data_IF_170735588675
#
_entry.id   IF_170735588675
#
_cell.length_a   1.000
_cell.length_b   1.000
_cell.length_c   1.000
_cell.angle_alpha   90.00
_cell.angle_beta   90.00
_cell.angle_gamma   90.00
#
_symmetry.space_group_name_H-M   'P 1'
#
loop_
_entity.id
_entity.type
_entity.pdbx_description
1 polymer ?
2 non-polymer ?
#
# COMPACT_ATOMS: atom_id res chain seq x y z
N UNK A 6 -9.48 24.75 17.18
CA UNK A 6 -9.84 23.45 16.54
C UNK A 6 -8.57 22.76 16.04
N UNK A 7 -8.21 21.67 16.69
CA UNK A 7 -7.04 20.86 16.29
C UNK A 7 -7.33 20.19 14.95
N UNK A 8 -6.38 20.22 14.01
CA UNK A 8 -6.57 19.57 12.69
C UNK A 8 -6.05 18.13 12.73
N UNK A 9 -6.96 17.17 12.85
CA UNK A 9 -6.61 15.74 13.01
C UNK A 9 -6.92 15.09 11.66
N UNK A 10 -5.94 14.40 11.08
CA UNK A 10 -6.09 13.74 9.77
C UNK A 10 -5.81 12.24 10.01
N UNK A 11 -6.28 11.41 9.09
CA UNK A 11 -5.99 9.95 9.05
C UNK A 11 -5.04 9.69 7.87
N UNK A 12 -4.01 8.87 8.08
CA UNK A 12 -3.07 8.40 7.04
C UNK A 12 -2.95 6.88 7.08
N UNK A 13 -3.23 6.21 5.95
CA UNK A 13 -3.14 4.73 5.88
C UNK A 13 -1.66 4.36 5.91
N UNK A 14 -1.27 3.43 6.79
CA UNK A 14 0.14 3.03 6.90
C UNK A 14 0.37 1.73 6.10
N UNK A 15 -0.58 0.78 6.17
CA UNK A 15 -0.38 -0.56 5.57
C UNK A 15 -1.72 -1.34 5.60
N UNK A 16 -1.66 -2.60 5.12
CA UNK A 16 -2.78 -3.55 5.27
C UNK A 16 -2.65 -4.24 6.63
N UNK A 17 -3.75 -4.68 7.21
CA UNK A 17 -3.73 -5.42 8.51
C UNK A 17 -3.71 -6.92 8.21
N UNK A 18 -2.53 -7.51 8.29
CA UNK A 18 -2.44 -8.96 8.03
C UNK A 18 -1.36 -9.60 8.91
N UNK A 19 -1.59 -10.85 9.30
CA UNK A 19 -0.61 -11.60 10.11
C UNK A 19 0.60 -11.95 9.24
N UNK A 20 1.82 -11.82 9.77
CA UNK A 20 3.06 -12.08 8.99
C UNK A 20 3.83 -13.30 9.53
N UNK A 21 3.98 -14.33 8.70
CA UNK A 21 4.66 -15.59 9.09
C UNK A 21 6.14 -15.34 9.40
N UNK A 22 6.83 -14.40 8.77
CA UNK A 22 8.27 -14.23 9.12
C UNK A 22 8.42 -12.96 9.93
N UNK A 23 7.53 -12.74 10.90
CA UNK A 23 7.45 -11.39 11.50
C UNK A 23 8.71 -10.87 12.21
N UNK A 24 9.21 -11.64 13.18
CA UNK A 24 10.27 -11.18 14.09
C UNK A 24 9.68 -11.53 15.45
N UNK A 25 10.47 -12.09 16.36
CA UNK A 25 9.77 -12.69 17.54
C UNK A 25 10.29 -12.16 18.87
N UNK A 26 9.48 -12.41 19.90
CA UNK A 26 9.76 -12.13 21.32
C UNK A 26 10.13 -10.66 21.56
N UNK A 27 11.27 -10.44 22.20
CA UNK A 27 11.77 -9.12 22.60
C UNK A 27 12.41 -8.34 21.49
N UNK A 28 13.49 -7.64 21.80
CA UNK A 28 14.23 -6.77 20.83
C UNK A 28 13.35 -5.63 20.29
N UNK A 29 12.42 -5.13 21.12
CA UNK A 29 11.49 -4.01 20.82
C UNK A 29 10.65 -3.70 22.08
N UNK A 80 -9.83 5.64 1.93
CA UNK A 80 -10.61 5.04 3.04
C UNK A 80 -10.33 3.54 3.08
N UNK A 81 -11.23 2.74 2.50
CA UNK A 81 -11.09 1.25 2.44
C UNK A 81 -10.95 0.70 3.86
N UNK A 82 -9.98 -0.20 4.05
CA UNK A 82 -9.70 -0.85 5.36
C UNK A 82 -8.18 -0.91 5.56
N UNK A 83 -7.72 -0.99 6.81
CA UNK A 83 -6.27 -1.07 7.09
C UNK A 83 -5.92 -0.38 8.40
N UNK A 84 -4.63 -0.22 8.64
CA UNK A 84 -4.12 0.51 9.81
C UNK A 84 -3.80 1.94 9.34
N UNK A 85 -4.32 2.94 10.08
CA UNK A 85 -4.08 4.36 9.79
C UNK A 85 -3.33 4.96 10.98
N UNK A 86 -2.41 5.88 10.69
CA UNK A 86 -1.81 6.73 11.76
C UNK A 86 -2.78 7.90 11.97
N UNK A 87 -2.88 8.41 13.20
CA UNK A 87 -3.65 9.63 13.54
C UNK A 87 -2.67 10.81 13.65
N UNK A 88 -2.83 11.81 12.79
CA UNK A 88 -1.88 12.96 12.74
C UNK A 88 -2.60 14.26 13.07
N UNK A 89 -1.92 15.14 13.78
CA UNK A 89 -2.45 16.45 14.14
C UNK A 89 -1.64 17.46 13.35
N UNK A 90 -2.29 18.44 12.77
CA UNK A 90 -1.54 19.53 12.08
C UNK A 90 -0.96 20.46 13.16
N UNK A 91 0.31 20.84 13.02
CA UNK A 91 0.98 21.72 14.00
C UNK A 91 1.80 22.79 13.30
N UNK A 92 2.04 23.92 13.96
CA UNK A 92 2.84 25.01 13.33
C UNK A 92 4.26 24.48 13.09
N UNK A 93 4.75 23.69 14.04
CA UNK A 93 6.10 23.06 14.03
C UNK A 93 6.20 22.07 12.87
N UNK A 94 5.12 21.30 12.70
CA UNK A 94 4.97 20.29 11.64
C UNK A 94 3.89 19.28 11.99
N UNK A 95 3.72 18.26 11.15
CA UNK A 95 2.72 17.18 11.39
C UNK A 95 3.23 16.29 12.53
N UNK A 96 2.33 15.80 13.39
CA UNK A 96 2.76 14.94 14.53
C UNK A 96 1.77 13.77 14.69
N UNK A 97 2.28 12.56 14.91
CA UNK A 97 1.43 11.37 15.07
C UNK A 97 1.20 11.15 16.57
N UNK A 98 -0.05 11.24 17.00
CA UNK A 98 -0.40 11.00 18.43
C UNK A 98 -1.07 9.65 18.62
N UNK A 99 -1.53 9.00 17.55
CA UNK A 99 -2.17 7.68 17.69
C UNK A 99 -2.16 6.84 16.43
N UNK A 100 -2.66 5.60 16.56
CA UNK A 100 -2.84 4.65 15.45
C UNK A 100 -4.26 4.14 15.52
N UNK A 101 -4.85 3.84 14.39
CA UNK A 101 -6.26 3.40 14.35
C UNK A 101 -6.44 2.22 13.40
N UNK A 102 -7.55 1.53 13.53
CA UNK A 102 -7.85 0.36 12.67
C UNK A 102 -9.14 0.69 11.89
N UNK A 103 -9.17 0.46 10.59
CA UNK A 103 -10.42 0.66 9.82
C UNK A 103 -11.01 -0.68 9.36
N UNK A 104 -12.19 -1.03 9.88
CA UNK A 104 -12.84 -2.35 9.64
C UNK A 104 -14.33 -2.09 9.42
N UNK A 105 -14.83 -2.58 8.28
CA UNK A 105 -16.26 -2.50 7.88
C UNK A 105 -16.70 -1.02 7.91
N UNK A 106 -15.88 -0.12 7.38
CA UNK A 106 -16.29 1.29 7.23
C UNK A 106 -16.31 2.02 8.56
N UNK A 107 -15.86 1.36 9.63
CA UNK A 107 -15.83 1.99 10.99
C UNK A 107 -14.38 2.20 11.43
N UNK A 108 -14.04 3.38 11.91
CA UNK A 108 -12.67 3.66 12.41
C UNK A 108 -12.58 3.53 13.94
N UNK A 109 -11.68 2.68 14.42
CA UNK A 109 -11.49 2.39 15.85
C UNK A 109 -10.13 2.95 16.26
N UNK A 110 -10.09 3.69 17.39
CA UNK A 110 -8.82 4.21 17.96
C UNK A 110 -9.01 4.37 19.46
N UNK A 111 -7.97 4.81 20.17
CA UNK A 111 -8.03 5.07 21.63
C UNK A 111 -8.68 6.42 21.84
N UNK A 112 -9.43 6.57 22.95
CA UNK A 112 -10.06 7.86 23.30
C UNK A 112 -9.02 8.99 23.47
N UNK A 113 -7.90 8.71 24.12
CA UNK A 113 -6.86 9.73 24.39
C UNK A 113 -6.13 10.18 23.14
N UNK A 114 -6.03 9.31 22.09
CA UNK A 114 -5.40 9.80 20.83
C UNK A 114 -6.33 10.87 20.27
N UNK A 115 -7.60 10.50 20.01
CA UNK A 115 -8.59 11.34 19.27
C UNK A 115 -9.06 12.40 20.25
N UNK A 116 -9.30 11.96 21.48
CA UNK A 116 -9.88 12.82 22.57
C UNK A 116 -11.30 13.28 22.20
N UNK A 117 -11.96 12.61 21.26
CA UNK A 117 -13.31 12.92 20.79
C UNK A 117 -13.30 13.88 19.61
N UNK A 118 -12.13 14.37 19.22
CA UNK A 118 -12.01 15.39 18.16
C UNK A 118 -12.39 14.75 16.83
N UNK A 119 -12.95 15.54 15.92
CA UNK A 119 -13.39 15.03 14.59
C UNK A 119 -12.15 14.63 13.80
N UNK A 120 -12.28 13.62 12.94
CA UNK A 120 -11.14 13.13 12.12
C UNK A 120 -11.37 13.59 10.68
N UNK A 121 -10.32 14.08 10.03
CA UNK A 121 -10.41 14.38 8.57
C UNK A 121 -9.75 13.20 7.80
N UNK A 122 -10.49 12.61 6.88
CA UNK A 122 -9.96 11.58 5.95
C UNK A 122 -10.28 12.04 4.54
N UNK A 123 -9.27 12.16 3.68
CA UNK A 123 -9.47 12.65 2.28
C UNK A 123 -10.12 14.03 2.34
N UNK A 124 -11.17 14.26 1.53
CA UNK A 124 -11.92 15.53 1.58
C UNK A 124 -13.12 15.44 2.49
N UNK A 125 -13.34 14.29 3.13
CA UNK A 125 -14.56 14.03 3.96
C UNK A 125 -14.18 14.02 5.44
N UNK A 126 -15.01 14.63 6.28
CA UNK A 126 -14.77 14.64 7.73
C UNK A 126 -15.35 13.35 8.31
N UNK A 127 -14.83 12.94 9.47
CA UNK A 127 -15.29 11.70 10.17
C UNK A 127 -15.83 12.06 11.56
N UNK A 128 -17.05 11.61 11.88
CA UNK A 128 -17.72 11.94 13.17
C UNK A 128 -17.84 10.69 14.05
N UNK A 129 -17.49 10.77 15.35
CA UNK A 129 -17.55 9.63 16.27
C UNK A 129 -18.99 9.21 16.48
N UNK A 130 -19.23 7.89 16.49
CA UNK A 130 -20.55 7.30 16.77
C UNK A 130 -20.58 6.95 18.26
N UNK A 131 -19.58 6.24 18.74
CA UNK A 131 -19.60 5.69 20.13
C UNK A 131 -18.23 5.90 20.74
N UNK A 132 -18.17 5.94 22.06
CA UNK A 132 -16.88 6.05 22.77
C UNK A 132 -17.04 5.53 24.22
N UNK A 133 -15.94 5.09 24.80
CA UNK A 133 -15.91 4.62 26.21
C UNK A 133 -14.62 5.08 26.86
N UNK A 134 -14.68 6.14 27.65
CA UNK A 134 -13.47 6.79 28.24
C UNK A 134 -12.77 5.86 29.25
N UNK A 135 -13.54 5.12 30.05
CA UNK A 135 -12.97 4.17 31.04
C UNK A 135 -12.20 3.06 30.32
N UNK A 136 -12.74 2.57 29.20
CA UNK A 136 -12.07 1.51 28.41
C UNK A 136 -11.03 2.10 27.46
N UNK A 137 -11.01 3.43 27.31
CA UNK A 137 -10.09 4.19 26.41
C UNK A 137 -10.30 3.78 24.95
N UNK A 138 -11.55 3.70 24.51
CA UNK A 138 -11.89 3.26 23.12
C UNK A 138 -12.82 4.31 22.52
N UNK A 139 -12.60 4.64 21.24
CA UNK A 139 -13.44 5.61 20.49
C UNK A 139 -13.77 5.01 19.12
N UNK A 140 -15.05 5.01 18.78
CA UNK A 140 -15.58 4.46 17.50
C UNK A 140 -15.98 5.64 16.62
N UNK A 141 -15.56 5.64 15.36
CA UNK A 141 -15.90 6.75 14.42
C UNK A 141 -16.74 6.22 13.25
N UNK A 142 -17.93 6.79 13.06
CA UNK A 142 -18.81 6.52 11.90
C UNK A 142 -19.69 5.27 12.08
N UNK A 143 -19.51 4.50 13.14
CA UNK A 143 -20.33 3.29 13.32
C UNK A 143 -20.07 2.66 14.66
N UNK A 144 -20.86 1.66 15.05
CA UNK A 144 -20.64 0.94 16.33
C UNK A 144 -19.30 0.21 16.26
N UNK A 145 -18.71 -0.15 17.40
CA UNK A 145 -17.47 -0.97 17.46
C UNK A 145 -17.67 -2.26 16.66
N UNK A 146 -16.78 -2.54 15.70
CA UNK A 146 -16.87 -3.67 14.75
C UNK A 146 -15.85 -4.75 15.16
N UNK A 147 -15.05 -4.53 16.19
CA UNK A 147 -13.96 -5.49 16.54
C UNK A 147 -14.34 -6.39 17.73
N UNK A 148 -14.95 -7.55 17.46
CA UNK A 148 -15.37 -8.47 18.55
C UNK A 148 -14.35 -9.60 18.73
N UNK A 149 -13.24 -9.55 18.00
CA UNK A 149 -12.22 -10.61 18.05
C UNK A 149 -11.60 -10.75 19.42
N UNK A 150 -11.44 -11.98 19.88
CA UNK A 150 -10.95 -12.32 21.24
C UNK A 150 -9.68 -13.15 21.19
N UNK A 151 -8.77 -12.94 22.15
CA UNK A 151 -7.53 -13.75 22.27
C UNK A 151 -7.82 -15.12 22.91
N UNK A 152 -7.13 -16.18 22.46
CA UNK A 152 -7.34 -17.57 22.94
C UNK A 152 -6.83 -17.67 24.37
N UNK A 153 -5.87 -16.80 24.71
CA UNK A 153 -5.20 -16.70 26.03
C UNK A 153 -3.99 -17.64 26.10
N UNK A 154 -3.88 -18.57 25.15
CA UNK A 154 -2.84 -19.60 25.18
C UNK A 154 -1.89 -19.48 24.00
N UNK A 155 -2.10 -18.53 23.10
CA UNK A 155 -1.27 -18.51 21.87
C UNK A 155 -0.60 -17.16 21.62
N UNK A 156 0.47 -17.19 20.83
CA UNK A 156 1.29 -16.01 20.50
C UNK A 156 0.51 -15.08 19.58
N UNK A 157 0.77 -13.80 19.67
CA UNK A 157 0.01 -12.75 18.92
C UNK A 157 1.06 -11.97 18.13
N UNK A 158 0.59 -11.18 17.17
CA UNK A 158 1.47 -10.27 16.39
C UNK A 158 0.93 -8.86 16.60
N UNK A 159 1.79 -7.95 17.03
CA UNK A 159 1.37 -6.52 17.04
C UNK A 159 1.80 -5.87 15.72
N UNK A 160 0.84 -5.29 14.98
CA UNK A 160 1.14 -4.46 13.81
C UNK A 160 1.51 -3.08 14.34
N UNK A 161 2.73 -2.89 14.81
CA UNK A 161 3.21 -1.62 15.38
C UNK A 161 3.40 -0.56 14.27
N UNK A 162 2.89 0.64 14.51
CA UNK A 162 3.04 1.78 13.58
C UNK A 162 3.63 2.93 14.39
N UNK A 163 4.92 2.84 14.72
CA UNK A 163 5.59 3.90 15.50
C UNK A 163 5.66 5.17 14.64
N UNK A 164 5.58 6.37 15.23
CA UNK A 164 5.74 7.60 14.44
C UNK A 164 7.11 7.70 13.75
N UNK A 165 7.08 8.05 12.48
CA UNK A 165 8.28 8.24 11.64
C UNK A 165 8.88 6.95 11.13
N UNK A 166 8.26 5.82 11.44
CA UNK A 166 8.86 4.47 11.25
C UNK A 166 7.87 3.64 10.44
N UNK A 167 8.39 2.78 9.56
CA UNK A 167 7.58 1.90 8.69
C UNK A 167 6.79 0.97 9.62
N UNK A 168 5.58 0.54 9.21
CA UNK A 168 4.83 -0.48 9.95
C UNK A 168 5.58 -1.83 9.93
N UNK A 169 5.58 -2.51 11.06
CA UNK A 169 6.25 -3.81 11.22
C UNK A 169 5.34 -4.67 12.09
N UNK A 170 5.41 -5.98 11.90
CA UNK A 170 4.67 -6.96 12.71
C UNK A 170 5.70 -7.61 13.60
N UNK A 171 5.43 -7.68 14.91
CA UNK A 171 6.33 -8.37 15.87
C UNK A 171 5.52 -9.46 16.59
N UNK A 172 6.08 -10.68 16.65
CA UNK A 172 5.39 -11.85 17.29
C UNK A 172 5.84 -11.93 18.75
N UNK A 173 4.92 -11.80 19.70
CA UNK A 173 5.26 -11.87 21.15
C UNK A 173 4.15 -12.63 21.88
N UNK A 174 4.41 -13.12 23.10
CA UNK A 174 3.32 -13.77 23.88
C UNK A 174 2.92 -12.81 25.00
N UNK A 175 1.66 -12.37 25.05
CA UNK A 175 1.19 -11.41 26.04
C UNK A 175 1.33 -12.02 27.45
N UNK A 176 1.69 -11.18 28.42
CA UNK A 176 1.74 -11.58 29.84
C UNK A 176 0.33 -11.76 30.34
N UNK A 177 0.09 -12.72 31.23
CA UNK A 177 -1.29 -12.97 31.73
C UNK A 177 -1.35 -12.65 33.22
N UNK A 178 -2.36 -11.88 33.62
CA UNK A 178 -2.58 -11.65 35.05
C UNK A 178 -4.08 -11.64 35.34
N UNK A 179 -4.41 -11.89 36.59
CA UNK A 179 -5.82 -12.01 37.05
C UNK A 179 -6.45 -10.62 37.20
N UNK A 180 -7.78 -10.55 37.14
CA UNK A 180 -8.59 -9.33 37.33
C UNK A 180 -9.95 -9.78 37.84
N UNK A 181 -10.71 -8.88 38.47
CA UNK A 181 -12.08 -9.20 38.95
C UNK A 181 -13.00 -9.53 37.77
N UNK A 182 -12.97 -8.74 36.70
CA UNK A 182 -13.81 -9.01 35.51
C UNK A 182 -13.40 -10.35 34.86
N UNK A 183 -12.11 -10.56 34.63
CA UNK A 183 -11.62 -11.82 34.04
C UNK A 183 -10.10 -11.83 33.89
N UNK A 184 -9.51 -12.96 33.58
CA UNK A 184 -8.04 -13.00 33.32
C UNK A 184 -7.73 -12.18 32.06
N UNK A 185 -6.77 -11.25 32.15
CA UNK A 185 -6.47 -10.31 31.02
C UNK A 185 -5.02 -10.50 30.56
N UNK A 186 -4.80 -10.49 29.24
CA UNK A 186 -3.45 -10.59 28.67
C UNK A 186 -2.85 -9.19 28.50
N UNK A 187 -1.60 -9.00 28.91
CA UNK A 187 -0.94 -7.68 28.83
C UNK A 187 0.22 -7.72 27.84
N UNK A 188 0.21 -6.85 26.84
CA UNK A 188 1.32 -6.79 25.86
C UNK A 188 2.08 -5.48 26.10
N UNK A 189 3.29 -5.51 26.65
CA UNK A 189 4.00 -4.25 27.01
C UNK A 189 5.36 -4.11 26.35
N UNK A 190 5.56 -3.05 25.57
CA UNK A 190 6.76 -2.86 24.71
C UNK A 190 7.26 -1.43 24.82
N UNK A 191 8.40 -1.14 24.20
CA UNK A 191 9.08 0.19 24.32
C UNK A 191 8.79 1.08 23.11
N UNK A 192 7.70 0.85 22.40
CA UNK A 192 7.35 1.71 21.26
C UNK A 192 7.14 3.14 21.79
N UNK A 193 7.29 4.13 20.92
CA UNK A 193 6.92 5.54 21.24
C UNK A 193 5.43 5.63 21.63
N UNK A 194 5.01 6.69 22.34
CA UNK A 194 3.61 6.92 22.76
C UNK A 194 2.64 6.98 21.58
N UNK A 195 3.11 7.56 20.47
CA UNK A 195 2.33 7.78 19.25
C UNK A 195 1.97 6.49 18.56
N UNK A 196 2.44 5.36 19.10
CA UNK A 196 2.17 3.98 18.64
C UNK A 196 0.92 3.43 19.31
N UNK A 197 0.34 4.17 20.24
CA UNK A 197 -0.94 3.77 20.90
C UNK A 197 -2.03 3.57 19.83
N UNK A 198 -2.83 2.52 20.01
CA UNK A 198 -3.94 2.20 19.11
C UNK A 198 -3.49 1.25 18.00
N UNK A 199 -2.22 0.90 18.00
CA UNK A 199 -1.70 -0.11 17.04
C UNK A 199 -2.39 -1.47 17.22
N UNK A 200 -2.96 -2.05 16.14
CA UNK A 200 -3.75 -3.28 16.25
C UNK A 200 -2.90 -4.50 16.67
N UNK A 201 -3.49 -5.37 17.50
CA UNK A 201 -2.91 -6.68 17.88
C UNK A 201 -3.78 -7.78 17.27
N UNK A 202 -3.16 -8.69 16.49
CA UNK A 202 -3.91 -9.75 15.77
C UNK A 202 -3.46 -11.12 16.28
N UNK A 203 -4.36 -12.10 16.17
CA UNK A 203 -4.09 -13.53 16.47
C UNK A 203 -3.60 -14.25 15.19
N UNK A 204 -3.34 -15.56 15.29
CA UNK A 204 -2.85 -16.41 14.16
C UNK A 204 -3.87 -16.32 13.01
N UNK A 205 -5.13 -16.13 13.35
CA UNK A 205 -6.26 -15.98 12.40
C UNK A 205 -6.20 -14.66 11.63
N UNK A 206 -5.39 -13.70 12.11
CA UNK A 206 -5.27 -12.36 11.48
C UNK A 206 -6.37 -11.40 11.91
N UNK A 207 -7.26 -11.80 12.81
CA UNK A 207 -8.30 -10.92 13.38
C UNK A 207 -7.71 -9.99 14.47
N UNK A 208 -8.29 -8.83 14.67
CA UNK A 208 -7.75 -7.82 15.63
C UNK A 208 -8.23 -8.11 17.07
N UNK A 209 -7.34 -8.66 17.91
CA UNK A 209 -7.64 -9.17 19.29
C UNK A 209 -7.50 -8.02 20.32
N UNK A 210 -6.76 -6.98 19.89
CA UNK A 210 -6.67 -5.79 20.74
C UNK A 210 -5.94 -4.62 20.10
N UNK A 211 -6.04 -3.46 20.75
CA UNK A 211 -5.37 -2.20 20.32
C UNK A 211 -4.21 -1.89 21.31
N UNK A 212 -3.04 -1.58 20.77
CA UNK A 212 -1.82 -1.40 21.61
C UNK A 212 -2.03 -0.25 22.60
N UNK A 213 -1.84 -0.55 23.88
CA UNK A 213 -2.16 0.36 25.00
C UNK A 213 -2.94 -0.39 26.08
N UNK A 227 -3.93 -4.93 28.27
CA UNK A 227 -5.13 -4.27 27.66
C UNK A 227 -5.90 -5.34 26.87
N UNK A 228 -5.29 -6.47 26.55
CA UNK A 228 -5.86 -7.46 25.60
C UNK A 228 -6.70 -8.48 26.38
N UNK A 229 -8.03 -8.28 26.34
CA UNK A 229 -8.96 -9.07 27.18
C UNK A 229 -8.93 -10.50 26.65
N UNK A 230 -8.92 -11.48 27.54
CA UNK A 230 -8.76 -12.91 27.18
C UNK A 230 -10.10 -13.63 27.35
N UNK A 231 -10.70 -14.12 26.28
CA UNK A 231 -11.99 -14.82 26.40
C UNK A 231 -11.95 -16.06 25.52
N UNK A 232 -11.70 -17.18 26.19
CA UNK A 232 -11.68 -18.57 25.70
C UNK A 232 -12.74 -19.35 26.48
N UNK B 6 -9.23 -7.35 -37.52
CA UNK B 6 -8.42 -6.36 -36.79
C UNK B 6 -8.77 -6.42 -35.30
N UNK B 7 -7.74 -6.30 -34.48
CA UNK B 7 -7.79 -6.35 -33.00
C UNK B 7 -8.07 -4.94 -32.50
N UNK B 8 -9.09 -4.80 -31.65
CA UNK B 8 -9.44 -3.49 -31.01
C UNK B 8 -8.68 -3.35 -29.69
N UNK B 9 -7.65 -2.49 -29.68
CA UNK B 9 -6.86 -2.22 -28.46
C UNK B 9 -7.31 -0.86 -27.93
N UNK B 10 -7.78 -0.82 -26.68
CA UNK B 10 -8.24 0.43 -26.02
C UNK B 10 -7.37 0.63 -24.77
N UNK B 11 -7.30 1.87 -24.28
CA UNK B 11 -6.57 2.24 -23.05
C UNK B 11 -7.60 2.55 -21.95
N UNK B 12 -7.40 2.01 -20.75
CA UNK B 12 -8.24 2.32 -19.54
C UNK B 12 -7.36 2.83 -18.40
N UNK B 13 -7.67 4.03 -17.88
CA UNK B 13 -6.88 4.66 -16.80
C UNK B 13 -7.12 3.86 -15.51
N UNK B 14 -6.05 3.48 -14.80
CA UNK B 14 -6.21 2.67 -13.57
C UNK B 14 -5.98 3.52 -12.32
N UNK B 15 -4.96 4.41 -12.36
CA UNK B 15 -4.67 5.32 -11.25
C UNK B 15 -3.75 6.49 -11.72
N UNK B 16 -3.44 7.39 -10.78
CA UNK B 16 -2.32 8.36 -10.93
C UNK B 16 -1.01 7.62 -10.59
N UNK B 17 0.11 8.09 -11.13
CA UNK B 17 1.44 7.48 -10.82
C UNK B 17 2.10 8.28 -9.69
N UNK B 18 2.02 7.76 -8.47
CA UNK B 18 2.60 8.45 -7.29
C UNK B 18 3.26 7.41 -6.39
N UNK B 19 4.39 7.75 -5.77
CA UNK B 19 5.02 6.87 -4.76
C UNK B 19 4.14 6.84 -3.51
N UNK B 20 3.85 5.67 -2.94
CA UNK B 20 2.90 5.59 -1.81
C UNK B 20 3.59 5.24 -0.48
N UNK B 21 3.25 5.98 0.58
CA UNK B 21 3.80 5.78 1.95
C UNK B 21 3.27 4.48 2.57
N UNK B 22 2.11 4.01 2.11
CA UNK B 22 1.49 2.78 2.64
C UNK B 22 1.80 1.57 1.77
N UNK B 23 2.77 1.61 0.86
CA UNK B 23 2.87 0.41 -0.01
C UNK B 23 3.35 -0.80 0.80
N UNK B 24 2.87 -2.01 0.45
CA UNK B 24 3.38 -3.26 1.07
C UNK B 24 4.86 -3.42 0.70
N UNK B 25 5.70 -3.78 1.68
CA UNK B 25 7.17 -3.88 1.52
C UNK B 25 7.56 -5.31 1.12
N UNK B 26 8.80 -5.46 0.63
CA UNK B 26 9.40 -6.75 0.19
C UNK B 26 8.59 -7.38 -0.95
N UNK B 27 8.15 -8.62 -0.76
CA UNK B 27 7.31 -9.28 -1.78
C UNK B 27 6.03 -9.85 -1.19
N UNK B 28 4.97 -9.05 -1.09
CA UNK B 28 3.65 -9.56 -0.61
C UNK B 28 3.05 -10.49 -1.67
N UNK B 29 3.50 -10.36 -2.92
CA UNK B 29 2.95 -11.11 -4.10
C UNK B 29 4.06 -11.77 -4.92
N UNK B 80 -6.11 11.45 -22.88
CA UNK B 80 -4.64 11.62 -22.94
C UNK B 80 -4.14 12.17 -21.60
N UNK B 81 -4.93 12.07 -20.55
CA UNK B 81 -4.53 12.58 -19.22
C UNK B 81 -3.38 11.73 -18.70
N UNK B 82 -2.40 12.36 -18.05
CA UNK B 82 -1.24 11.69 -17.42
C UNK B 82 -1.70 10.62 -16.41
N UNK B 83 -1.00 9.51 -16.33
CA UNK B 83 -1.41 8.46 -15.37
C UNK B 83 -1.04 7.05 -15.85
N UNK B 84 -1.44 6.06 -15.07
CA UNK B 84 -1.18 4.63 -15.37
C UNK B 84 -2.46 4.05 -16.00
N UNK B 85 -2.32 3.43 -17.18
CA UNK B 85 -3.46 2.83 -17.92
C UNK B 85 -3.20 1.34 -18.10
N UNK B 86 -4.28 0.57 -18.21
CA UNK B 86 -4.20 -0.85 -18.62
C UNK B 86 -4.47 -0.94 -20.12
N UNK B 87 -3.71 -1.75 -20.85
CA UNK B 87 -3.92 -1.97 -22.32
C UNK B 87 -4.90 -3.13 -22.49
N UNK B 88 -6.03 -2.82 -23.11
CA UNK B 88 -7.11 -3.83 -23.26
C UNK B 88 -7.27 -4.17 -24.75
N UNK B 89 -7.38 -5.46 -25.05
CA UNK B 89 -7.66 -5.97 -26.42
C UNK B 89 -9.05 -6.60 -26.33
N UNK B 90 -9.94 -6.27 -27.27
CA UNK B 90 -11.32 -6.78 -27.28
C UNK B 90 -11.46 -7.95 -28.26
N UNK B 91 -11.49 -9.19 -27.75
CA UNK B 91 -11.78 -10.37 -28.59
C UNK B 91 -13.28 -10.45 -28.80
N UNK B 92 -13.74 -11.14 -29.83
CA UNK B 92 -15.21 -11.18 -30.08
C UNK B 92 -15.90 -11.76 -28.83
N UNK B 93 -15.37 -12.87 -28.30
CA UNK B 93 -15.91 -13.59 -27.13
C UNK B 93 -15.84 -12.70 -25.88
N UNK B 94 -14.67 -12.10 -25.63
CA UNK B 94 -14.43 -11.26 -24.45
C UNK B 94 -13.27 -10.29 -24.63
N UNK B 95 -13.12 -9.34 -23.71
CA UNK B 95 -11.98 -8.40 -23.75
C UNK B 95 -11.08 -8.64 -22.54
N UNK B 96 -9.77 -8.70 -22.76
CA UNK B 96 -8.77 -8.94 -21.70
C UNK B 96 -7.66 -7.90 -21.75
N UNK B 97 -6.91 -7.81 -20.65
CA UNK B 97 -5.77 -6.86 -20.56
C UNK B 97 -4.50 -7.69 -20.78
N UNK B 98 -3.71 -7.29 -21.77
CA UNK B 98 -2.41 -7.99 -22.00
C UNK B 98 -1.24 -7.13 -21.54
N UNK B 99 -1.47 -5.88 -21.12
CA UNK B 99 -0.36 -5.01 -20.69
C UNK B 99 -0.79 -3.81 -19.88
N UNK B 100 0.21 -3.05 -19.41
CA UNK B 100 -0.01 -1.79 -18.66
C UNK B 100 0.84 -0.73 -19.31
N UNK B 101 0.44 0.52 -19.20
CA UNK B 101 1.18 1.60 -19.85
C UNK B 101 1.23 2.84 -18.97
N UNK B 102 2.09 3.77 -19.35
CA UNK B 102 2.27 5.03 -18.62
C UNK B 102 2.00 6.18 -19.61
N UNK B 103 1.26 7.19 -19.19
CA UNK B 103 1.09 8.40 -20.03
C UNK B 103 1.85 9.57 -19.42
N UNK B 104 2.90 10.04 -20.10
CA UNK B 104 3.75 11.15 -19.58
C UNK B 104 4.00 12.13 -20.73
N UNK B 105 3.67 13.40 -20.48
CA UNK B 105 3.94 14.54 -21.39
C UNK B 105 3.32 14.21 -22.77
N UNK B 106 2.07 13.74 -22.73
CA UNK B 106 1.26 13.54 -23.94
C UNK B 106 1.67 12.30 -24.71
N UNK B 107 2.59 11.50 -24.16
CA UNK B 107 3.14 10.34 -24.89
C UNK B 107 2.78 9.06 -24.14
N UNK B 108 2.32 8.03 -24.83
CA UNK B 108 1.98 6.75 -24.18
C UNK B 108 3.11 5.73 -24.34
N UNK B 109 3.59 5.19 -23.21
CA UNK B 109 4.72 4.25 -23.16
C UNK B 109 4.16 2.89 -22.77
N UNK B 110 4.58 1.81 -23.44
CA UNK B 110 4.25 0.42 -23.04
C UNK B 110 5.32 -0.51 -23.59
N UNK B 111 5.17 -1.82 -23.33
CA UNK B 111 6.05 -2.87 -23.90
C UNK B 111 5.64 -3.17 -25.33
N UNK B 112 6.60 -3.47 -26.19
CA UNK B 112 6.33 -3.84 -27.60
C UNK B 112 5.43 -5.07 -27.67
N UNK B 113 5.72 -6.09 -26.84
CA UNK B 113 4.97 -7.38 -26.87
C UNK B 113 3.53 -7.22 -26.36
N UNK B 114 3.26 -6.19 -25.57
CA UNK B 114 1.87 -5.89 -25.14
C UNK B 114 1.08 -5.45 -26.37
N UNK B 115 1.62 -4.49 -27.14
CA UNK B 115 0.90 -3.80 -28.25
C UNK B 115 1.23 -4.52 -29.57
N UNK B 116 2.47 -4.90 -29.74
CA UNK B 116 2.95 -5.51 -31.00
C UNK B 116 2.76 -4.57 -32.19
N UNK B 117 2.75 -3.26 -31.93
CA UNK B 117 2.63 -2.20 -32.94
C UNK B 117 1.17 -1.87 -33.24
N UNK B 118 0.23 -2.55 -32.59
CA UNK B 118 -1.21 -2.37 -32.87
C UNK B 118 -1.60 -0.94 -32.55
N UNK B 119 -2.54 -0.37 -33.31
CA UNK B 119 -3.03 1.01 -33.04
C UNK B 119 -3.79 0.98 -31.71
N UNK B 120 -3.90 2.12 -31.03
CA UNK B 120 -4.55 2.12 -29.70
C UNK B 120 -5.80 3.00 -29.72
N UNK B 121 -6.80 2.63 -28.91
CA UNK B 121 -8.07 3.39 -28.81
C UNK B 121 -8.13 4.01 -27.43
N UNK B 122 -8.38 5.32 -27.36
CA UNK B 122 -8.59 5.99 -26.05
C UNK B 122 -9.84 6.84 -26.12
N UNK B 123 -10.89 6.49 -25.39
CA UNK B 123 -12.14 7.31 -25.34
C UNK B 123 -12.63 7.62 -26.76
N UNK B 124 -12.70 6.63 -27.64
CA UNK B 124 -13.16 6.93 -29.01
C UNK B 124 -12.28 7.96 -29.67
N UNK B 125 -10.97 7.81 -29.50
CA UNK B 125 -9.89 8.66 -30.08
C UNK B 125 -8.70 7.71 -30.32
N UNK B 126 -7.81 8.04 -31.25
CA UNK B 126 -6.78 7.04 -31.61
C UNK B 126 -5.35 7.53 -31.35
N UNK B 127 -4.49 6.65 -30.84
CA UNK B 127 -3.05 6.91 -30.58
C UNK B 127 -2.25 6.44 -31.80
N UNK B 128 -1.37 7.25 -32.37
CA UNK B 128 -0.56 6.71 -33.50
C UNK B 128 0.92 6.59 -33.06
N UNK B 129 1.53 5.40 -33.20
CA UNK B 129 2.88 5.06 -32.72
C UNK B 129 3.91 5.95 -33.38
N UNK B 130 4.87 6.47 -32.59
CA UNK B 130 5.95 7.33 -33.13
C UNK B 130 7.16 6.41 -33.30
N UNK B 131 7.56 5.76 -32.21
CA UNK B 131 8.85 5.03 -32.16
C UNK B 131 8.58 3.72 -31.43
N UNK B 132 9.40 2.72 -31.70
CA UNK B 132 9.35 1.44 -30.97
C UNK B 132 10.72 0.74 -31.02
N UNK B 133 11.03 -0.11 -30.06
CA UNK B 133 12.33 -0.83 -30.03
C UNK B 133 12.10 -2.26 -29.58
N UNK B 134 12.01 -3.16 -30.53
CA UNK B 134 11.60 -4.57 -30.27
C UNK B 134 12.62 -5.30 -29.38
N UNK B 135 13.92 -5.13 -29.59
CA UNK B 135 14.90 -5.86 -28.72
C UNK B 135 14.80 -5.37 -27.27
N UNK B 136 14.64 -4.07 -27.08
CA UNK B 136 14.51 -3.53 -25.70
C UNK B 136 13.07 -3.75 -25.19
N UNK B 137 12.16 -4.16 -26.07
CA UNK B 137 10.73 -4.46 -25.80
C UNK B 137 10.01 -3.19 -25.36
N UNK B 138 10.18 -2.10 -26.12
CA UNK B 138 9.59 -0.79 -25.74
C UNK B 138 8.81 -0.26 -26.94
N UNK B 139 7.67 0.38 -26.67
CA UNK B 139 6.80 0.99 -27.71
C UNK B 139 6.37 2.39 -27.26
N UNK B 140 6.50 3.38 -28.14
CA UNK B 140 6.11 4.79 -27.85
C UNK B 140 4.96 5.19 -28.79
N UNK B 141 3.93 5.82 -28.25
CA UNK B 141 2.84 6.41 -29.07
C UNK B 141 2.72 7.93 -28.88
N UNK B 142 2.50 8.67 -29.97
CA UNK B 142 2.24 10.12 -29.96
C UNK B 142 3.49 10.97 -29.95
N UNK B 143 4.68 10.38 -29.82
CA UNK B 143 5.92 11.18 -29.74
C UNK B 143 7.06 10.37 -29.18
N UNK B 144 8.25 10.98 -29.06
CA UNK B 144 9.47 10.27 -28.61
C UNK B 144 9.27 9.78 -27.18
N UNK B 145 10.07 8.80 -26.73
CA UNK B 145 10.10 8.32 -25.33
C UNK B 145 10.35 9.51 -24.40
N UNK B 146 9.50 9.67 -23.37
CA UNK B 146 9.51 10.85 -22.46
C UNK B 146 10.09 10.42 -21.09
N UNK B 147 10.35 9.15 -20.89
CA UNK B 147 10.81 8.68 -19.54
C UNK B 147 12.34 8.60 -19.43
N UNK B 148 12.97 9.71 -19.03
CA UNK B 148 14.45 9.86 -18.94
C UNK B 148 14.90 9.44 -17.54
N UNK B 149 13.95 9.15 -16.64
CA UNK B 149 14.25 8.82 -15.23
C UNK B 149 15.06 7.53 -15.10
N UNK B 150 16.11 7.53 -14.26
CA UNK B 150 17.01 6.36 -14.13
C UNK B 150 17.07 5.89 -12.66
N UNK B 151 17.37 4.61 -12.44
CA UNK B 151 17.58 4.08 -11.08
C UNK B 151 19.04 4.24 -10.67
N UNK B 152 19.29 4.77 -9.47
CA UNK B 152 20.69 4.94 -8.98
C UNK B 152 21.33 3.56 -8.82
N UNK B 153 20.53 2.59 -8.39
CA UNK B 153 20.98 1.20 -8.07
C UNK B 153 21.17 1.01 -6.56
N UNK B 154 21.09 2.08 -5.78
CA UNK B 154 21.34 2.01 -4.33
C UNK B 154 20.07 2.20 -3.53
N UNK B 155 18.93 2.34 -4.18
CA UNK B 155 17.67 2.72 -3.51
C UNK B 155 16.58 1.65 -3.78
N UNK B 156 15.64 1.56 -2.86
CA UNK B 156 14.43 0.71 -3.04
C UNK B 156 13.49 1.34 -4.04
N UNK B 157 12.73 0.52 -4.75
CA UNK B 157 11.82 1.03 -5.82
C UNK B 157 10.38 0.65 -5.44
N UNK B 158 9.42 1.27 -6.11
CA UNK B 158 8.00 0.85 -6.00
C UNK B 158 7.46 0.48 -7.39
N UNK B 159 6.90 -0.71 -7.51
CA UNK B 159 6.13 -1.06 -8.74
C UNK B 159 4.67 -0.67 -8.51
N UNK B 160 4.13 0.19 -9.39
CA UNK B 160 2.69 0.55 -9.34
C UNK B 160 1.97 -0.56 -10.09
N UNK B 161 1.93 -1.75 -9.47
CA UNK B 161 1.36 -2.95 -10.11
C UNK B 161 -0.13 -2.78 -10.43
N UNK B 162 -0.51 -3.21 -11.64
CA UNK B 162 -1.90 -3.19 -12.14
C UNK B 162 -2.25 -4.58 -12.67
N UNK B 163 -2.46 -5.55 -11.77
CA UNK B 163 -2.77 -6.93 -12.18
C UNK B 163 -4.11 -6.94 -12.93
N UNK B 164 -4.35 -7.81 -13.92
CA UNK B 164 -5.66 -7.78 -14.58
C UNK B 164 -6.77 -7.95 -13.54
N UNK B 165 -7.81 -7.15 -13.68
CA UNK B 165 -9.04 -7.21 -12.84
C UNK B 165 -8.78 -7.01 -11.37
N UNK B 166 -7.75 -6.25 -11.03
CA UNK B 166 -7.50 -5.96 -9.61
C UNK B 166 -7.19 -4.48 -9.49
N UNK B 167 -7.54 -3.89 -8.34
CA UNK B 167 -7.24 -2.47 -8.03
C UNK B 167 -5.72 -2.31 -8.21
N UNK B 168 -5.25 -1.15 -8.72
CA UNK B 168 -3.83 -0.82 -8.72
C UNK B 168 -3.30 -0.77 -7.27
N UNK B 169 -2.16 -1.40 -7.04
CA UNK B 169 -1.51 -1.42 -5.70
C UNK B 169 0.00 -1.18 -5.90
N UNK B 170 0.61 -0.38 -5.02
CA UNK B 170 2.05 -0.10 -5.09
C UNK B 170 2.75 -1.09 -4.16
N UNK B 171 3.84 -1.70 -4.64
CA UNK B 171 4.64 -2.67 -3.85
C UNK B 171 6.08 -2.14 -3.80
N UNK B 172 6.64 -2.06 -2.60
CA UNK B 172 8.03 -1.61 -2.39
C UNK B 172 8.94 -2.84 -2.26
N UNK B 173 9.95 -2.95 -3.13
CA UNK B 173 10.94 -4.06 -3.08
C UNK B 173 12.32 -3.51 -3.44
N UNK B 174 13.37 -4.27 -3.15
CA UNK B 174 14.75 -3.93 -3.57
C UNK B 174 15.17 -4.86 -4.71
N UNK B 175 15.35 -4.36 -5.95
CA UNK B 175 15.69 -5.21 -7.08
C UNK B 175 17.04 -5.89 -6.88
N UNK B 176 17.19 -7.11 -7.42
CA UNK B 176 18.49 -7.80 -7.52
C UNK B 176 19.34 -7.12 -8.57
N UNK B 177 20.65 -7.10 -8.38
CA UNK B 177 21.60 -6.52 -9.37
C UNK B 177 22.45 -7.64 -9.98
N UNK B 178 22.60 -7.54 -11.29
CA UNK B 178 23.39 -8.45 -12.14
C UNK B 178 24.36 -7.66 -13.00
N UNK B 179 25.66 -7.99 -13.02
CA UNK B 179 26.48 -7.33 -14.08
C UNK B 179 25.86 -7.85 -15.39
N UNK B 180 26.05 -7.08 -16.46
CA UNK B 180 25.65 -7.43 -17.85
C UNK B 180 26.68 -6.80 -18.81
N UNK B 181 26.74 -7.27 -20.06
CA UNK B 181 27.75 -6.74 -21.01
C UNK B 181 27.54 -5.23 -21.23
N UNK B 182 26.30 -4.78 -21.41
CA UNK B 182 26.03 -3.33 -21.60
C UNK B 182 26.38 -2.56 -20.33
N UNK B 183 26.02 -3.12 -19.17
CA UNK B 183 26.30 -2.53 -17.85
C UNK B 183 25.54 -3.26 -16.75
N UNK B 184 25.72 -2.88 -15.49
CA UNK B 184 24.97 -3.57 -14.40
C UNK B 184 23.48 -3.16 -14.33
N UNK B 185 22.59 -4.15 -14.20
CA UNK B 185 21.11 -3.95 -14.30
C UNK B 185 20.45 -4.50 -13.03
N UNK B 186 19.26 -3.99 -12.71
CA UNK B 186 18.46 -4.45 -11.57
C UNK B 186 17.30 -5.30 -12.01
N UNK B 187 17.00 -6.39 -11.30
CA UNK B 187 15.88 -7.29 -11.63
C UNK B 187 14.73 -7.13 -10.61
N UNK B 188 13.52 -7.02 -11.15
CA UNK B 188 12.29 -6.91 -10.33
C UNK B 188 11.35 -7.99 -10.88
N UNK B 189 11.42 -9.20 -10.32
CA UNK B 189 10.51 -10.30 -10.73
C UNK B 189 9.65 -10.78 -9.56
N UNK B 190 8.33 -10.66 -9.71
CA UNK B 190 7.34 -10.98 -8.64
C UNK B 190 6.29 -11.92 -9.22
N UNK B 191 5.43 -12.46 -8.36
CA UNK B 191 4.35 -13.36 -8.82
C UNK B 191 3.17 -12.50 -9.22
N UNK B 192 3.08 -12.14 -10.49
CA UNK B 192 1.94 -11.33 -11.00
C UNK B 192 1.44 -11.99 -12.30
N UNK B 193 0.19 -11.73 -12.69
CA UNK B 193 -0.32 -12.13 -14.01
C UNK B 193 0.51 -11.49 -15.12
N UNK B 194 0.53 -12.10 -16.33
CA UNK B 194 1.25 -11.58 -17.51
C UNK B 194 0.67 -10.24 -17.97
N UNK B 195 -0.62 -10.01 -17.67
CA UNK B 195 -1.32 -8.75 -18.00
C UNK B 195 -0.80 -7.58 -17.21
N UNK B 196 0.17 -7.80 -16.31
CA UNK B 196 0.82 -6.80 -15.45
C UNK B 196 2.08 -6.26 -16.12
N UNK B 197 2.44 -6.82 -17.27
CA UNK B 197 3.60 -6.33 -18.06
C UNK B 197 3.40 -4.86 -18.41
N UNK B 198 4.46 -4.07 -18.30
CA UNK B 198 4.39 -2.62 -18.62
C UNK B 198 4.04 -1.80 -17.39
N UNK B 199 3.75 -2.48 -16.28
CA UNK B 199 3.47 -1.78 -15.00
C UNK B 199 4.67 -0.94 -14.59
N UNK B 200 4.45 0.35 -14.24
CA UNK B 200 5.54 1.26 -13.93
C UNK B 200 6.35 0.85 -12.68
N UNK B 201 7.66 1.09 -12.72
CA UNK B 201 8.55 1.04 -11.53
C UNK B 201 8.96 2.45 -11.21
N UNK B 202 8.67 2.91 -9.97
CA UNK B 202 8.85 4.32 -9.53
C UNK B 202 10.04 4.38 -8.57
N UNK B 203 10.78 5.48 -8.63
CA UNK B 203 11.85 5.85 -7.66
C UNK B 203 11.21 6.57 -6.44
N UNK B 204 11.96 6.82 -5.37
CA UNK B 204 11.39 7.47 -4.16
C UNK B 204 10.86 8.84 -4.57
N UNK B 205 11.51 9.42 -5.56
CA UNK B 205 11.10 10.76 -6.07
C UNK B 205 9.77 10.69 -6.87
N UNK B 206 9.27 9.49 -7.11
CA UNK B 206 8.02 9.28 -7.88
C UNK B 206 8.20 9.27 -9.42
N UNK B 207 9.46 9.35 -9.90
CA UNK B 207 9.72 9.26 -11.36
C UNK B 207 9.75 7.78 -11.80
N UNK B 208 9.45 7.53 -13.06
CA UNK B 208 9.39 6.15 -13.58
C UNK B 208 10.79 5.74 -14.09
N UNK B 209 11.48 4.89 -13.31
CA UNK B 209 12.87 4.46 -13.59
C UNK B 209 12.82 3.17 -14.40
N UNK B 210 11.65 2.54 -14.49
CA UNK B 210 11.58 1.21 -15.13
C UNK B 210 10.16 0.73 -15.42
N UNK B 211 10.04 -0.25 -16.30
CA UNK B 211 8.73 -0.84 -16.70
C UNK B 211 8.69 -2.36 -16.42
N UNK B 212 7.66 -2.83 -15.72
CA UNK B 212 7.63 -4.23 -15.19
C UNK B 212 7.62 -5.24 -16.32
N UNK B 213 8.62 -6.12 -16.34
CA UNK B 213 8.80 -7.06 -17.47
C UNK B 213 10.24 -7.55 -17.64
N UNK B 227 15.82 -4.63 -17.86
CA UNK B 227 14.84 -3.86 -17.04
C UNK B 227 15.58 -3.29 -15.83
N UNK B 228 15.06 -2.25 -15.20
CA UNK B 228 15.73 -1.62 -14.05
C UNK B 228 17.16 -1.24 -14.49
N UNK B 229 17.27 -0.44 -15.53
CA UNK B 229 18.56 0.13 -15.99
C UNK B 229 19.13 1.03 -14.89
N UNK B 230 20.42 0.89 -14.59
CA UNK B 230 21.12 1.62 -13.51
C UNK B 230 21.99 2.70 -14.16
N UNK B 231 21.73 3.97 -13.86
CA UNK B 231 22.59 5.09 -14.32
C UNK B 231 22.95 5.95 -13.11
N UNK B 232 24.12 6.59 -13.12
CA UNK B 232 24.56 7.45 -11.99
C UNK B 232 26.02 7.88 -12.22
#
# INVERSE_FOLDING_TARGET
>A
GSHMLMADLELERAADVRWEEQAEISGSSPILSITISEDGSMSIKNEEEEQTLGGGGSGGGGAGVLWDVPSPPPVGKAELEDGAYRIKQKGILGYSQIGAGVYKEGTFHTMWHVTRGAVLMHKGKRIEPSWADVKKDLISYGGGWKLEGEWKEGEEVQVLALEPGKNPRAVQTKPGLFKTNTGTIGAVSLDFSPGTSGSPIVDKKGKVVGLYGNGVVTRSGAYVSAIANTEKSIEDNPEIEDDIFRK
>B
GSHMLMADLELERAADVRWEEQAEISGSSPILSITISEDGSMSIKNEEEEQTLGGGGSGGGGAGVLWDVPSPPPVGKAELEDGAYRIKQKGILGYSQIGAGVYKEGTFHTMWHVTRGAVLMHKGKRIEPSWADVKKDLISYGGGWKLEGEWKEGEEVQVLALEPGKNPRAVQTKPGLFKTNTGTIGAVSLDFSPGTSGSPIVDKKGKVVGLYGNGVVTRSGAYVSAIANTEKSIEDNPEIEDDIFRK
#
